data_IF_784640111948
#
_entry.id   IF_784640111948
#
_cell.length_a   1.000
_cell.length_b   1.000
_cell.length_c   1.000
_cell.angle_alpha   90.00
_cell.angle_beta   90.00
_cell.angle_gamma   90.00
#
_symmetry.space_group_name_H-M   'P 1'
#
loop_
_entity.id
_entity.type
_entity.pdbx_description
1 polymer ?
#
# COMPACT_ATOMS: atom_id res chain seq x y z
N UNK A 1 11.07 41.07 -34.50
CA UNK A 1 9.66 39.80 -34.81
C UNK A 1 11.04 39.20 -34.98
N UNK A 2 11.36 37.98 -34.30
CA UNK A 2 11.99 36.56 -34.76
C UNK A 2 12.12 35.76 -33.83
N UNK A 3 11.10 35.01 -34.15
CA UNK A 3 10.64 33.47 -33.85
C UNK A 3 11.45 32.43 -32.17
N UNK A 4 11.59 32.53 -31.46
CA UNK A 4 11.79 31.79 -30.09
C UNK A 4 11.28 30.42 -30.83
N UNK A 5 11.98 29.56 -31.16
CA UNK A 5 11.95 28.04 -31.43
C UNK A 5 11.53 27.22 -30.53
N UNK A 6 10.31 27.14 -30.80
CA UNK A 6 10.18 25.45 -30.32
C UNK A 6 10.79 24.42 -30.60
N UNK A 7 11.27 24.21 -29.03
CA UNK A 7 12.43 23.12 -28.78
C UNK A 7 11.48 21.72 -28.23
N UNK A 8 10.90 21.11 -29.34
CA UNK A 8 10.30 20.09 -29.40
C UNK A 8 11.40 18.61 -29.95
N UNK A 9 12.56 18.65 -29.42
CA UNK A 9 13.64 17.99 -29.72
C UNK A 9 13.53 16.88 -28.62
N UNK A 10 13.96 15.74 -29.50
CA UNK A 10 13.73 14.38 -28.80
C UNK A 10 14.98 14.31 -27.52
N UNK A 11 14.66 14.40 -26.52
CA UNK A 11 15.40 14.48 -25.52
C UNK A 11 16.34 13.46 -25.20
N UNK A 12 17.89 13.80 -24.86
CA UNK A 12 18.92 12.73 -24.95
C UNK A 12 18.60 11.63 -23.76
N UNK A 13 19.11 10.32 -24.44
CA UNK A 13 18.87 8.87 -23.80
C UNK A 13 19.11 9.05 -22.56
N UNK A 14 20.02 9.26 -21.93
CA UNK A 14 20.73 9.20 -20.87
C UNK A 14 19.90 10.18 -19.28
N UNK A 15 19.43 11.09 -20.00
CA UNK A 15 18.35 11.41 -18.70
C UNK A 15 17.15 10.57 -18.89
N UNK A 16 16.48 9.72 -19.63
CA UNK A 16 15.67 8.92 -19.32
C UNK A 16 15.36 7.70 -18.86
N UNK A 17 17.31 7.26 -18.07
CA UNK A 17 17.97 6.17 -18.12
C UNK A 17 17.94 6.61 -16.56
N UNK A 18 18.34 7.92 -16.72
CA UNK A 18 19.06 7.82 -14.87
C UNK A 18 17.72 8.33 -14.30
N UNK A 19 16.83 8.87 -14.51
CA UNK A 19 14.91 8.95 -14.06
C UNK A 19 14.74 7.62 -13.52
N UNK A 20 14.15 6.77 -14.57
CA UNK A 20 14.19 5.72 -14.47
C UNK A 20 14.56 4.68 -13.32
N UNK A 21 15.62 4.46 -13.20
CA UNK A 21 16.43 3.88 -12.25
C UNK A 21 16.37 4.58 -10.98
N UNK A 22 16.43 5.93 -10.96
CA UNK A 22 15.55 6.68 -10.02
C UNK A 22 14.51 6.21 -8.84
N UNK A 23 13.80 6.03 -10.11
CA UNK A 23 12.15 5.77 -10.02
C UNK A 23 12.50 4.34 -9.57
N UNK A 24 12.89 3.50 -10.16
CA UNK A 24 13.14 2.08 -9.82
C UNK A 24 13.64 1.79 -8.51
N UNK A 25 14.98 2.17 -7.97
CA UNK A 25 14.92 2.77 -6.54
C UNK A 25 14.27 3.13 -5.76
N UNK A 26 13.36 3.53 -5.85
CA UNK A 26 12.50 4.08 -4.29
C UNK A 26 11.07 3.55 -4.24
N UNK A 27 10.69 2.51 -5.62
CA UNK A 27 9.93 1.46 -5.42
C UNK A 27 10.10 0.12 -4.75
N UNK A 28 11.57 -0.37 -5.24
CA UNK A 28 12.17 -1.20 -4.53
C UNK A 28 12.43 -0.89 -2.52
N UNK A 29 12.80 0.33 -2.67
CA UNK A 29 12.92 0.94 -0.61
C UNK A 29 11.33 0.82 -0.23
N UNK A 30 10.32 0.95 -0.92
CA UNK A 30 9.07 1.60 -0.13
C UNK A 30 8.19 -0.44 -0.16
N UNK A 31 8.62 -1.25 -1.42
CA UNK A 31 7.99 -2.61 -0.95
C UNK A 31 8.59 -3.64 0.18
N UNK A 32 10.12 -2.84 0.56
CA UNK A 32 10.91 -3.22 1.74
C UNK A 32 9.96 -2.68 2.63
N UNK A 33 10.37 -1.88 2.92
CA UNK A 33 9.54 -1.07 4.64
C UNK A 33 8.09 -2.00 4.17
N UNK A 34 7.08 -2.32 3.34
CA UNK A 34 5.97 -2.68 3.18
C UNK A 34 6.15 -3.89 4.12
N UNK A 35 7.29 -5.09 3.91
CA UNK A 35 7.78 -6.19 3.83
C UNK A 35 7.66 -6.46 5.04
N UNK A 36 8.82 -5.50 5.69
CA UNK A 36 9.31 -5.63 7.12
C UNK A 36 8.37 -5.01 8.21
N UNK A 37 7.27 -4.24 8.02
CA UNK A 37 5.79 -3.79 8.96
C UNK A 37 5.15 -4.95 8.51
N UNK A 38 4.99 -5.60 7.49
CA UNK A 38 4.03 -6.62 7.79
C UNK A 38 4.51 -8.01 8.36
N UNK A 39 6.03 -8.42 8.25
CA UNK A 39 6.28 -8.95 8.54
C UNK A 39 6.57 -8.41 10.74
N UNK A 40 6.88 -7.73 11.13
CA UNK A 40 6.81 -6.91 12.42
C UNK A 40 5.15 -7.02 12.65
N UNK A 41 4.28 -6.70 12.37
CA UNK A 41 2.75 -6.60 12.61
C UNK A 41 2.37 -8.33 12.68
N UNK A 42 2.73 -9.42 12.04
CA UNK A 42 2.45 -10.43 11.82
C UNK A 42 2.48 -11.23 13.16
N UNK A 43 4.14 -11.10 13.61
CA UNK A 43 5.42 -11.54 14.74
C UNK A 43 4.48 -10.42 16.21
N UNK A 44 3.93 -9.29 15.88
CA UNK A 44 3.34 -8.62 17.10
C UNK A 44 1.93 -9.28 17.19
N UNK A 45 1.54 -9.55 16.39
CA UNK A 45 -0.16 -10.43 16.35
C UNK A 45 0.16 -11.57 16.57
N UNK A 46 0.94 -12.33 16.88
CA UNK A 46 1.14 -13.46 17.17
C UNK A 46 1.78 -13.93 18.95
N UNK A 47 2.52 -12.69 19.28
CA UNK A 47 3.26 -12.91 20.17
C UNK A 47 1.42 -12.29 21.30
N UNK A 48 1.31 -11.18 20.89
CA UNK A 48 -0.49 -11.10 21.58
C UNK A 48 -1.23 -11.81 21.41
N UNK A 49 -1.23 -12.80 20.48
CA UNK A 49 -2.73 -13.85 20.29
C UNK A 49 -1.99 -15.40 21.67
N UNK A 50 -0.39 -15.22 22.02
CA UNK A 50 0.24 -16.15 22.71
C UNK A 50 0.21 -15.34 24.32
N UNK A 51 -0.73 -14.33 24.33
CA UNK A 51 -1.01 -13.45 25.95
C UNK A 51 0.07 -12.85 26.32
N UNK A 52 0.79 -12.57 25.60
CA UNK A 52 2.34 -11.51 25.84
C UNK A 52 2.00 -10.21 25.64
N UNK A 53 1.61 -9.45 27.03
CA UNK A 53 1.41 -8.12 26.90
C UNK A 53 0.21 -7.08 25.37
N UNK A 54 -0.66 -8.30 25.46
CA UNK A 54 -1.63 -8.02 24.24
C UNK A 54 -2.07 -6.59 24.25
N UNK A 55 -2.16 -5.52 24.75
CA UNK A 55 -2.32 -4.34 24.70
C UNK A 55 -1.21 -3.32 23.63
N UNK A 56 0.23 -3.50 24.14
CA UNK A 56 1.35 -3.31 24.21
C UNK A 56 1.77 -3.70 22.41
N UNK A 57 1.16 -5.21 21.84
CA UNK A 57 1.44 -5.81 21.08
C UNK A 57 0.47 -5.19 19.75
N UNK A 58 -0.95 -4.88 19.89
CA UNK A 58 -1.68 -4.48 19.74
C UNK A 58 -1.03 -2.77 18.86
N UNK A 59 -0.71 -1.96 19.94
CA UNK A 59 -0.19 -0.69 19.95
C UNK A 59 0.74 -0.77 18.44
N UNK A 60 1.84 -1.54 18.76
CA UNK A 60 2.86 -1.23 17.75
C UNK A 60 2.55 -2.34 16.77
N UNK A 61 1.69 -3.36 16.65
CA UNK A 61 1.38 -3.72 15.61
C UNK A 61 0.47 -2.87 14.25
N UNK A 62 -0.27 -1.67 14.87
CA UNK A 62 -1.52 -0.95 14.35
C UNK A 62 0.38 0.32 13.73
N UNK A 63 1.49 0.43 14.41
CA UNK A 63 2.17 1.46 14.25
C UNK A 63 2.61 1.18 12.90
N UNK A 64 3.37 -0.72 12.97
CA UNK A 64 3.64 -1.13 11.96
C UNK A 64 3.05 -1.14 10.93
N UNK A 65 1.90 -1.51 10.86
CA UNK A 65 1.45 -1.21 9.61
C UNK A 65 1.17 0.22 9.24
N UNK A 66 0.74 0.99 10.09
CA UNK A 66 0.68 2.32 9.46
C UNK A 66 1.73 2.96 9.05
N UNK A 67 2.98 2.48 9.41
CA UNK A 67 4.34 2.86 8.51
C UNK A 67 4.69 2.32 7.52
N UNK A 68 3.88 0.96 7.24
CA UNK A 68 4.17 0.19 6.33
C UNK A 68 3.73 1.11 5.33
N UNK A 69 1.73 1.30 5.41
CA UNK A 69 1.45 1.96 4.27
C UNK A 69 1.67 3.23 3.92
N UNK A 70 1.88 4.24 4.98
CA UNK A 70 2.56 5.37 4.73
C UNK A 70 3.96 5.44 3.87
N UNK A 71 4.83 4.75 4.04
CA UNK A 71 5.73 4.35 3.02
C UNK A 71 5.05 3.78 1.49
N UNK A 72 4.01 2.63 1.49
CA UNK A 72 3.65 2.45 0.47
C UNK A 72 3.09 3.32 -0.28
N UNK A 73 2.30 4.38 0.30
CA UNK A 73 1.24 5.16 0.08
C UNK A 73 2.28 6.89 -0.64
N UNK A 74 3.20 6.94 -0.13
CA UNK A 74 3.90 7.93 -0.23
C UNK A 74 5.08 7.90 -1.52
N UNK A 75 5.45 6.29 -1.57
CA UNK A 75 6.31 5.88 -2.40
C UNK A 75 5.24 6.14 -4.17
N UNK A 76 4.13 5.84 -4.06
CA UNK A 76 3.28 5.75 -5.09
C UNK A 76 3.10 7.61 -5.64
N UNK A 77 2.64 8.43 -4.29
CA UNK A 77 2.55 9.39 -4.62
C UNK A 77 4.09 10.59 -5.40
N UNK A 78 4.71 10.48 -4.55
CA UNK A 78 6.01 10.52 -5.06
C UNK A 78 6.41 10.62 -6.91
N UNK A 79 5.65 9.24 -7.71
CA UNK A 79 5.78 9.36 -8.59
C UNK A 79 4.37 10.31 -9.85
N UNK A 80 3.07 9.92 -8.86
CA UNK A 80 2.65 11.10 -9.40
C UNK A 80 2.58 12.48 -9.69
N UNK A 81 3.29 13.01 -8.47
CA UNK A 81 3.89 14.52 -8.75
C UNK A 81 4.93 14.39 -9.86
N UNK A 82 5.76 13.81 -10.49
CA UNK A 82 6.72 13.75 -11.20
C UNK A 82 5.97 13.49 -12.40
N UNK A 83 4.97 12.82 -12.83
CA UNK A 83 4.26 12.56 -14.00
C UNK A 83 3.29 13.65 -14.27
N UNK A 84 2.84 14.42 -13.08
CA UNK A 84 2.04 15.49 -12.98
C UNK A 84 3.02 16.98 -13.78
N UNK A 85 3.80 17.13 -12.70
CA UNK A 85 4.57 18.14 -13.39
C UNK A 85 5.15 17.73 -15.04
N UNK A 86 5.10 16.90 -15.82
CA UNK A 86 5.46 16.94 -17.35
C UNK A 86 4.13 16.73 -18.14
N UNK A 87 2.65 16.76 -17.65
CA UNK A 87 1.72 16.37 -18.00
C UNK A 87 0.92 17.95 -17.71
N UNK A 88 1.35 19.09 -17.68
CA UNK A 88 0.68 19.92 -17.28
C UNK A 88 0.20 20.86 -18.23
N UNK A 89 -1.45 20.29 -18.86
CA UNK A 89 -1.89 20.65 -19.91
C UNK A 89 -3.32 19.71 -20.16
N UNK A 90 -3.58 18.78 -19.32
CA UNK A 90 -5.00 18.01 -19.41
C UNK A 90 -5.22 17.78 -17.81
N UNK A 91 -6.73 18.09 -17.72
CA UNK A 91 -6.43 17.78 -16.12
C UNK A 91 -6.58 16.82 -15.53
N UNK A 92 -5.43 16.28 -15.35
CA UNK A 92 -5.23 15.12 -14.51
C UNK A 92 -6.11 14.68 -13.83
N UNK A 93 -7.07 13.59 -13.42
CA UNK A 93 -9.08 13.66 -13.31
C UNK A 93 -8.01 13.60 -11.62
N UNK A 94 -8.83 14.79 -11.03
CA UNK A 94 -8.71 14.10 -9.32
C UNK A 94 -9.43 13.08 -8.93
N UNK A 95 -9.71 12.25 -9.45
CA UNK A 95 -10.84 10.65 -9.36
C UNK A 95 -9.44 10.13 -9.33
N UNK A 96 -8.36 9.89 -9.86
CA UNK A 96 -7.10 9.22 -10.04
C UNK A 96 -6.18 8.93 -8.53
N UNK A 97 -6.20 10.29 -8.04
CA UNK A 97 -5.00 10.79 -7.35
C UNK A 97 -6.13 10.52 -5.49
N UNK A 98 -7.63 10.28 -5.85
CA UNK A 98 -8.39 10.42 -4.60
C UNK A 98 -8.52 8.20 -4.53
N UNK A 99 -8.24 7.83 -5.44
CA UNK A 99 -8.90 6.61 -5.67
C UNK A 99 -7.62 5.10 -4.35
N UNK A 100 -6.82 5.45 -4.69
CA UNK A 100 -6.05 4.39 -4.00
C UNK A 100 -4.71 5.06 -3.19
N UNK A 101 -3.77 5.58 -3.52
CA UNK A 101 -2.60 5.86 -3.48
C UNK A 101 -3.07 7.46 -2.62
N UNK A 102 -3.99 8.11 -2.04
CA UNK A 102 -3.98 9.05 -0.91
C UNK A 102 -4.82 8.46 -0.21
N UNK A 103 -5.43 7.25 -0.32
CA UNK A 103 -5.97 6.54 0.61
C UNK A 103 -5.17 5.42 1.52
N UNK A 104 -4.04 4.93 1.01
CA UNK A 104 -2.97 4.15 1.78
C UNK A 104 -2.37 5.08 2.52
N UNK A 105 -1.64 6.22 2.02
CA UNK A 105 -1.16 7.68 2.84
C UNK A 105 -1.89 7.94 3.94
N UNK A 106 -2.77 8.33 3.43
CA UNK A 106 -3.54 8.45 5.00
C UNK A 106 -4.42 7.97 5.67
N UNK A 107 -4.54 6.73 5.49
CA UNK A 107 -4.76 5.40 6.48
C UNK A 107 -3.56 4.77 7.42
N UNK A 108 -2.40 5.20 6.46
CA UNK A 108 -1.17 4.90 7.15
C UNK A 108 -0.76 5.85 8.67
N UNK A 109 -0.81 7.20 7.56
CA UNK A 109 -0.35 8.20 9.15
C UNK A 109 -1.60 8.50 9.96
N UNK A 110 -2.98 8.24 9.68
CA UNK A 110 -3.99 8.12 10.58
C UNK A 110 -3.82 7.03 11.93
N UNK A 111 -3.37 5.93 11.26
CA UNK A 111 -3.12 4.67 12.06
C UNK A 111 -1.83 4.37 12.67
N UNK A 112 -0.66 5.29 12.28
CA UNK A 112 0.51 5.52 13.27
C UNK A 112 0.25 6.39 14.18
N UNK A 113 -0.70 7.57 14.10
CA UNK A 113 -0.97 8.39 15.11
C UNK A 113 -2.01 7.30 16.37
N UNK A 114 -3.03 6.51 15.53
CA UNK A 114 -3.67 5.76 16.64
C UNK A 114 -2.94 4.57 17.45
N UNK A 115 -1.97 4.27 16.51
CA UNK A 115 -1.10 3.40 17.65
C UNK A 115 -0.22 3.81 18.33
N UNK A 116 -0.03 5.33 18.64
CA UNK A 116 0.76 5.93 19.65
C UNK A 116 -0.31 6.45 20.71
N UNK A 117 -1.33 7.05 20.39
CA UNK A 117 -2.14 7.47 20.98
C UNK A 117 -2.63 5.77 22.05
N UNK A 118 -2.63 4.57 21.37
CA UNK A 118 -2.71 3.24 22.12
C UNK A 118 -1.80 2.94 23.01
N UNK A 119 -0.77 3.25 22.61
CA UNK A 119 0.53 3.06 23.47
C UNK A 119 0.63 4.06 24.43
N UNK A 120 -0.17 5.28 24.55
CA UNK A 120 -0.34 6.32 25.52
C UNK A 120 -1.47 5.69 26.58
N UNK A 121 -2.16 4.83 26.43
CA UNK A 121 -3.30 4.22 26.78
C UNK A 121 -4.54 5.22 26.91
N UNK A 122 -4.41 5.94 25.98
CA UNK A 122 -5.72 6.66 25.51
C UNK A 122 -6.96 5.61 24.71
N UNK A 123 -8.28 5.59 25.30
CA UNK A 123 -8.92 4.69 24.99
C UNK A 123 -8.91 3.44 24.33
N UNK A 124 -7.56 2.75 24.38
CA UNK A 124 -6.76 1.43 23.55
C UNK A 124 -7.69 0.62 22.94
N UNK A 125 -8.56 0.23 23.41
CA UNK A 125 -9.59 -0.82 22.60
C UNK A 125 -10.41 -0.40 21.54
N UNK A 126 -10.97 1.00 21.84
CA UNK A 126 -11.63 1.83 20.67
C UNK A 126 -10.45 2.15 19.58
N UNK A 127 -9.92 2.77 20.10
CA UNK A 127 -9.09 3.32 18.96
C UNK A 127 -7.83 2.06 18.76
N UNK A 128 -7.77 1.14 18.41
CA UNK A 128 -7.42 -0.27 17.91
C UNK A 128 -8.65 -0.60 17.14
N UNK A 129 -9.43 -0.74 17.52
CA UNK A 129 -10.90 -1.23 16.30
C UNK A 129 -11.24 -0.20 14.81
N UNK A 130 -11.07 1.50 15.76
CA UNK A 130 -11.31 1.87 14.77
C UNK A 130 -10.08 1.96 13.74
N UNK A 131 -8.79 1.85 14.36
CA UNK A 131 -7.86 1.73 13.29
C UNK A 131 -7.88 0.11 12.35
N UNK A 132 -8.17 -0.77 12.86
CA UNK A 132 -8.24 -1.81 12.18
C UNK A 132 -9.60 -1.54 11.47
N UNK A 133 -10.44 -1.26 11.79
CA UNK A 133 -11.93 -0.69 10.42
C UNK A 133 -10.87 0.06 9.07
N UNK A 134 -10.31 1.30 9.72
CA UNK A 134 -10.15 2.09 8.93
C UNK A 134 -8.80 1.68 8.01
N UNK A 135 -8.21 0.84 7.99
CA UNK A 135 -6.77 -0.14 7.79
C UNK A 135 -7.82 -1.17 6.59
N UNK A 136 -9.06 -1.90 7.24
CA UNK A 136 -9.45 -2.74 6.16
C UNK A 136 -10.46 -2.02 5.03
N UNK A 137 -10.93 -0.25 5.06
CA UNK A 137 -11.38 0.27 4.47
C UNK A 137 -10.33 0.83 3.34
N UNK A 138 -9.31 1.05 4.01
CA UNK A 138 -8.11 1.84 2.95
C UNK A 138 -7.67 0.43 1.89
N UNK A 139 -8.03 -0.88 2.77
CA UNK A 139 -6.98 -1.95 1.25
C UNK A 139 -8.47 -2.14 0.80
N UNK A 140 -9.62 -2.10 0.51
CA UNK A 140 -10.44 -2.13 -0.03
C UNK A 140 -10.70 -1.52 -0.87
N UNK A 141 -9.96 -0.13 -0.71
CA UNK A 141 -10.51 1.03 -1.55
C UNK A 141 -9.10 1.08 -2.84
N UNK A 142 -7.93 0.53 -1.84
CA UNK A 142 -7.02 0.76 -2.52
C UNK A 142 -7.19 -0.67 -3.78
N UNK A 143 -7.78 -1.83 -3.47
CA UNK A 143 -8.08 -2.70 -4.26
C UNK A 143 -8.96 -2.53 -5.73
N UNK A 144 -9.72 -0.90 -5.29
CA UNK A 144 -10.49 -0.80 -6.79
C UNK A 144 -10.12 0.06 -7.91
N UNK A 145 -9.14 0.68 -7.23
CA UNK A 145 -8.22 1.62 -8.46
C UNK A 145 -7.07 1.08 -8.68
N UNK A 146 -6.83 -0.31 -8.30
CA UNK A 146 -6.29 -1.40 -9.17
C UNK A 146 -7.15 -1.91 -10.74
N UNK A 147 -8.26 -2.05 -10.12
CA UNK A 147 -9.19 -2.69 -11.02
C UNK A 147 -9.05 -1.98 -12.11
N UNK A 148 -9.54 -0.31 -12.31
CA UNK A 148 -9.33 0.65 -13.12
C UNK A 148 -8.20 0.53 -13.62
N UNK A 149 -7.51 0.56 -13.28
CA UNK A 149 -6.01 0.59 -14.39
C UNK A 149 -5.81 -0.51 -15.01
N UNK A 150 -5.97 -1.96 -14.63
CA UNK A 150 -5.96 -2.84 -15.56
C UNK A 150 -6.88 -2.85 -16.96
N UNK A 151 -8.30 -2.30 -16.84
CA UNK A 151 -8.83 -1.94 -17.97
C UNK A 151 -8.28 -1.06 -18.37
N UNK A 152 -7.51 -0.12 -18.42
CA UNK A 152 -6.24 0.56 -19.39
C UNK A 152 -5.57 -0.42 -20.11
N UNK A 153 -5.01 -1.28 -19.45
CA UNK A 153 -3.65 -1.80 -20.09
C UNK A 153 -4.25 -2.80 -21.11
N UNK A 154 -5.00 -2.98 -21.93
CA UNK A 154 -4.98 -4.15 -22.48
C UNK A 154 -4.42 -3.92 -24.35
N UNK A 155 -4.35 -2.56 -24.23
CA UNK A 155 -3.44 -2.16 -25.59
C UNK A 155 -2.32 -2.86 -26.01
N UNK A 156 -1.58 -3.90 -25.25
CA UNK A 156 -0.35 -4.38 -25.81
C UNK A 156 -0.18 -5.75 -25.07
N UNK A 157 -0.49 -6.71 -26.24
CA UNK A 157 -0.18 -8.07 -26.56
C UNK A 157 0.88 -8.70 -26.79
N UNK A 158 1.86 -8.89 -25.57
CA UNK A 158 3.08 -10.23 -26.14
C UNK A 158 4.11 -10.89 -25.20
N UNK A 159 4.11 -10.47 -23.97
CA UNK A 159 4.83 -10.99 -23.10
C UNK A 159 4.18 -12.20 -21.84
N UNK A 160 4.25 -13.11 -22.30
CA UNK A 160 3.54 -14.26 -20.91
C UNK A 160 4.04 -14.25 -20.06
N UNK A 161 5.23 -13.32 -19.45
CA UNK A 161 5.85 -12.98 -18.40
C UNK A 161 5.51 -11.63 -17.78
N UNK A 162 4.94 -10.55 -18.43
CA UNK A 162 4.08 -9.77 -17.87
C UNK A 162 2.64 -10.45 -17.62
N UNK A 163 1.77 -11.25 -18.26
CA UNK A 163 0.62 -11.92 -18.37
C UNK A 163 1.10 -12.67 -17.28
N UNK A 164 1.52 -13.87 -16.11
CA UNK A 164 2.14 -14.19 -15.15
C UNK A 164 1.99 -13.02 -14.52
N UNK A 165 2.25 -11.96 -13.92
CA UNK A 165 3.04 -10.92 -13.66
C UNK A 165 1.37 -9.91 -12.49
N UNK A 166 0.78 -9.79 -14.02
CA UNK A 166 -0.73 -9.18 -14.13
C UNK A 166 -1.65 -10.40 -12.95
N UNK A 167 -1.98 -11.42 -13.54
CA UNK A 167 -2.52 -12.44 -12.83
C UNK A 167 -1.65 -12.57 -11.48
N UNK A 168 -0.81 -12.59 -11.26
CA UNK A 168 -0.40 -12.53 -9.76
C UNK A 168 -0.87 -11.46 -9.20
N UNK A 169 -1.24 -10.00 -9.61
CA UNK A 169 -1.49 -8.94 -8.49
C UNK A 169 -2.78 -9.08 -8.62
N UNK A 170 -3.47 -9.44 -9.70
CA UNK A 170 -5.15 -9.60 -9.14
C UNK A 170 -5.41 -10.25 -8.63
N UNK A 171 -4.66 -11.39 -8.14
CA UNK A 171 -4.92 -12.48 -7.25
C UNK A 171 -4.77 -11.71 -5.83
N UNK A 172 -3.47 -11.17 -6.17
CA UNK A 172 -3.29 -10.66 -4.62
C UNK A 172 -3.98 -9.38 -3.96
N UNK A 173 -4.95 -8.50 -5.34
CA UNK A 173 -5.81 -7.75 -4.82
C UNK A 173 -7.11 -8.09 -4.24
N UNK A 174 -7.40 -9.31 -4.57
CA UNK A 174 -8.73 -10.58 -4.33
C UNK A 174 -8.09 -10.80 -3.06
N UNK A 175 -7.11 -11.05 -2.57
CA UNK A 175 -6.67 -11.30 -1.17
C UNK A 175 -7.09 -10.45 -0.32
N UNK A 176 -6.36 -9.24 -0.89
CA UNK A 176 -6.56 -7.94 0.25
C UNK A 176 -8.07 -7.54 0.27
N UNK A 177 -8.72 -7.33 -0.75
CA UNK A 177 -10.17 -7.22 -0.36
C UNK A 177 -10.63 -7.96 0.61
N UNK A 178 -10.65 -9.12 0.67
CA UNK A 178 -11.11 -10.40 1.39
C UNK A 178 -10.66 -10.16 2.90
N UNK A 179 -9.15 -10.14 2.78
CA UNK A 179 -8.66 -9.38 4.29
C UNK A 179 -9.24 -8.34 4.56
N UNK A 180 -9.05 -7.26 3.78
CA UNK A 180 -10.00 -5.79 3.98
C UNK A 180 -11.21 -6.21 4.75
N UNK A 181 -12.33 -6.42 4.55
CA UNK A 181 -13.54 -6.88 4.49
C UNK A 181 -13.60 -7.91 6.11
N UNK A 182 -12.73 -9.10 6.09
CA UNK A 182 -12.30 -9.55 7.46
C UNK A 182 -11.59 -8.42 8.61
N UNK A 183 -10.86 -8.01 8.01
CA UNK A 183 -10.74 -6.70 9.21
C UNK A 183 -11.43 -6.22 9.75
N UNK A 184 -12.74 -5.70 8.32
CA UNK A 184 -13.51 -4.59 9.21
C UNK A 184 -14.36 -4.62 10.17
N UNK A 185 -15.14 -6.75 9.87
CA UNK A 185 -15.80 -7.30 10.30
C UNK A 185 -15.45 -7.26 12.05
N UNK A 186 -13.91 -7.70 12.24
CA UNK A 186 -13.23 -8.07 12.99
C UNK A 186 -13.26 -6.67 13.99
N UNK A 187 -12.98 -5.67 13.64
CA UNK A 187 -12.95 -4.17 14.26
C UNK A 187 -14.32 -3.76 14.62
N UNK A 188 -15.14 -4.23 13.82
CA UNK A 188 -16.84 -3.75 14.60
C UNK A 188 -17.23 -4.58 15.55
N UNK A 189 -16.38 -5.81 15.59
CA UNK A 189 -17.03 -6.97 16.48
C UNK A 189 -16.17 -6.53 17.66
N UNK A 190 -14.75 -5.97 18.00
CA UNK A 190 -14.42 -5.24 18.64
C UNK A 190 -14.92 -4.42 19.43
N UNK A 191 -14.99 -3.58 18.41
CA UNK A 191 -15.98 -2.06 18.91
C UNK A 191 -16.87 -2.49 19.97
N UNK A 192 -17.75 -3.91 19.66
CA UNK A 192 -19.06 -4.31 20.26
C UNK A 192 -18.74 -4.81 21.29
N UNK A 193 -17.50 -5.04 21.45
CA UNK A 193 -16.99 -5.39 23.48
C UNK A 193 -16.88 -7.37 23.27
N UNK A 194 -17.11 -7.99 21.72
CA UNK A 194 -17.10 -9.31 22.19
C UNK A 194 -15.44 -9.63 21.60
N UNK A 195 -15.27 -10.04 23.20
CA UNK A 195 -13.66 -10.49 23.26
C UNK A 195 -12.53 -9.68 22.33
N UNK A 196 -12.36 -8.57 22.72
CA UNK A 196 -12.15 -7.26 21.67
C UNK A 196 -10.18 -7.77 21.30
N UNK A 197 -9.79 -8.29 22.38
CA UNK A 197 -8.15 -8.18 22.09
C UNK A 197 -8.27 -9.45 21.14
N UNK A 198 -8.84 -10.58 21.22
CA UNK A 198 -8.22 -11.65 20.63
C UNK A 198 -9.14 -11.01 18.98
N UNK A 199 -10.34 -10.79 18.95
CA UNK A 199 -10.40 -10.31 17.56
C UNK A 199 -9.67 -9.31 16.65
N UNK A 200 -9.08 -8.27 17.31
CA UNK A 200 -8.01 -7.03 16.62
C UNK A 200 -6.63 -8.09 16.94
N UNK A 201 -6.22 -9.05 17.40
CA UNK A 201 -5.21 -9.54 16.98
C UNK A 201 -4.82 -10.41 15.77
N UNK A 202 -6.25 -11.23 15.82
CA UNK A 202 -6.59 -11.88 14.00
C UNK A 202 -6.55 -10.52 13.63
N UNK A 203 -7.27 -10.26 13.23
CA UNK A 203 -7.57 -8.98 12.25
C UNK A 203 -6.08 -8.24 11.95
N UNK A 204 -5.53 -7.97 12.68
CA UNK A 204 -3.69 -7.12 12.55
C UNK A 204 -2.89 -8.62 11.95
N UNK A 205 -2.81 -9.62 12.67
CA UNK A 205 -2.61 -11.04 11.41
C UNK A 205 -2.83 -11.29 10.28
N UNK A 206 -4.12 -10.99 10.19
CA UNK A 206 -4.64 -11.22 8.56
C UNK A 206 -3.96 -9.52 7.58
N UNK A 207 -4.17 -8.59 8.79
CA UNK A 207 -3.51 -6.78 7.68
C UNK A 207 -2.32 -7.03 7.47
N UNK A 208 -1.48 -7.54 8.77
CA UNK A 208 0.10 -7.70 8.16
C UNK A 208 0.00 -8.91 7.13
N UNK A 209 -0.46 -10.11 7.39
CA UNK A 209 -0.09 -10.82 6.36
C UNK A 209 -0.86 -10.66 4.72
N UNK A 210 -1.65 -9.84 5.03
CA UNK A 210 -2.44 -9.32 3.24
C UNK A 210 -0.99 -8.03 2.69
N UNK A 211 -0.40 -7.59 3.76
CA UNK A 211 0.29 -6.21 3.13
C UNK A 211 1.67 -7.33 2.61
N UNK A 212 2.01 -8.39 3.39
CA UNK A 212 3.09 -9.16 2.81
C UNK A 212 2.79 -10.29 1.33
N UNK A 213 1.13 -10.75 0.82
CA UNK A 213 1.42 -10.75 0.04
C UNK A 213 1.34 -9.90 -0.95
N UNK A 214 1.08 -8.41 -1.08
CA UNK A 214 0.86 -7.51 -1.52
C UNK A 214 2.32 -7.24 -1.86
N UNK A 215 3.21 -6.87 -0.99
CA UNK A 215 4.22 -6.50 -1.33
C UNK A 215 5.57 -7.61 -2.23
N UNK A 216 5.19 -9.24 -2.14
CA UNK A 216 5.94 -9.92 -2.35
C UNK A 216 4.86 -10.07 -4.06
N UNK A 217 4.04 -9.54 -4.40
CA UNK A 217 3.37 -9.67 -5.84
C UNK A 217 4.32 -8.40 -5.92
N UNK A 218 4.32 -7.11 -5.75
CA UNK A 218 5.14 -6.31 -6.75
C UNK A 218 6.55 -6.60 -6.71
N UNK A 219 6.91 -7.11 -5.80
CA UNK A 219 8.79 -7.63 -5.65
C UNK A 219 8.84 -8.75 -7.21
N UNK A 220 7.81 -9.44 -6.87
CA UNK A 220 7.68 -9.87 -8.42
C UNK A 220 8.18 -9.46 -10.02
N UNK A 221 6.66 -8.86 -10.41
CA UNK A 221 6.89 -7.87 -11.01
C UNK A 221 8.48 -7.38 -11.14
N UNK A 222 8.90 -6.88 -10.59
CA UNK A 222 10.51 -6.04 -11.02
C UNK A 222 11.55 -6.70 -11.51
N UNK A 223 11.64 -8.16 -10.58
CA UNK A 223 12.69 -9.48 -10.75
C UNK A 223 12.68 -10.07 -12.45
N UNK A 224 11.14 -9.82 -12.84
CA UNK A 224 10.70 -10.69 -14.31
C UNK A 224 11.23 -9.16 -15.03
N UNK A 225 10.87 -7.95 -15.09
CA UNK A 225 11.33 -6.69 -15.52
C UNK A 225 13.27 -6.39 -15.78
N UNK A 226 13.79 -6.60 -14.77
CA UNK A 226 15.16 -6.46 -14.37
C UNK A 226 15.86 -7.77 -15.56
N UNK A 227 14.81 -8.37 -15.48
CA UNK A 227 15.45 -10.13 -16.33
C UNK A 227 15.45 -9.89 -17.79
N UNK A 228 14.20 -9.25 -18.25
CA UNK A 228 14.25 -8.79 -19.69
C UNK A 228 15.28 -8.02 -20.27
N UNK A 229 16.02 -7.63 -19.81
CA UNK A 229 17.32 -6.67 -20.39
C UNK A 229 18.58 -7.34 -20.92
N UNK A 230 18.55 -7.97 -20.40
CA UNK A 230 19.80 -8.56 -20.53
C UNK A 230 19.31 -10.25 -21.80
#
# INVERSE_FOLDING_TARGET
MDNLGNTTGPRPPELDRQERERSMQIVTAGSLVEAIGGIAAVVMAVLGLAGIARQTMIGVSIIAIGVALLFAGGALASRYSQFASRVSGQRVDEVEFGGGVGVEFLTGAAGTVMGVLILLGIYPLTLAAVSVVAFGGGLLLSTGATSAVNQLGEAFPYDRRVRMAREAVQGAAGVQALVGIGAAILGILALLGIQPYTLLLVALLGLGGGILIAASAVSGRMLVGLRGFR
#
